data_IF_805804322197
#
_entry.id   IF_805804322197
#
_cell.length_a   1.000
_cell.length_b   1.000
_cell.length_c   1.000
_cell.angle_alpha   90.00
_cell.angle_beta   90.00
_cell.angle_gamma   90.00
#
_symmetry.space_group_name_H-M   'P 1'
#
loop_
_entity.id
_entity.type
_entity.pdbx_description
1 polymer ?
#
# COMPACT_ATOMS: atom_id res chain seq x y z
N UNK A 1 55.73 -30.08 -5.39
CA UNK A 1 54.55 -29.43 -6.13
C UNK A 1 53.60 -29.58 -4.57
N UNK A 2 53.11 -27.96 -4.42
CA UNK A 2 52.23 -27.70 -3.06
C UNK A 2 50.87 -27.73 -3.88
N UNK A 3 50.03 -28.35 -3.07
CA UNK A 3 48.62 -28.18 -3.69
C UNK A 3 48.35 -26.85 -2.87
N UNK A 4 47.60 -26.32 -3.83
CA UNK A 4 47.08 -24.43 -3.40
C UNK A 4 45.10 -25.40 -2.73
N UNK A 5 45.05 -25.41 -1.59
CA UNK A 5 43.75 -25.35 -1.00
C UNK A 5 42.86 -24.20 -1.10
N UNK A 6 41.92 -23.85 -2.13
CA UNK A 6 41.13 -22.51 -2.45
C UNK A 6 39.96 -23.14 -1.55
N UNK A 7 39.30 -22.43 -0.60
CA UNK A 7 38.13 -22.72 -0.14
C UNK A 7 37.51 -21.60 -0.39
N UNK A 8 36.54 -21.49 -0.90
CA UNK A 8 35.42 -20.91 -1.03
C UNK A 8 34.61 -20.55 -0.06
N UNK A 9 34.68 -20.03 0.91
CA UNK A 9 33.52 -19.10 1.68
C UNK A 9 32.52 -18.72 0.97
N UNK A 10 31.51 -19.45 0.73
CA UNK A 10 30.08 -18.80 0.25
C UNK A 10 29.21 -18.14 1.56
N UNK A 11 29.80 -17.02 1.87
CA UNK A 11 28.71 -16.36 2.41
C UNK A 11 27.38 -16.20 2.45
N UNK A 12 26.24 -16.93 3.00
CA UNK A 12 24.91 -16.66 2.89
C UNK A 12 24.55 -15.80 3.18
N UNK A 13 24.42 -14.74 3.00
CA UNK A 13 23.71 -13.36 3.45
C UNK A 13 22.31 -13.76 3.44
N UNK A 14 21.67 -14.04 4.59
CA UNK A 14 20.53 -14.20 4.74
C UNK A 14 19.96 -12.58 4.66
N UNK A 15 19.54 -12.51 3.55
CA UNK A 15 18.32 -10.55 3.76
C UNK A 15 17.25 -11.61 4.33
N UNK A 16 17.31 -10.49 5.72
CA UNK A 16 16.12 -10.75 6.37
C UNK A 16 14.95 -10.15 5.20
N UNK A 17 14.42 -10.06 4.77
CA UNK A 17 13.18 -9.14 4.32
C UNK A 17 12.57 -8.24 5.50
N UNK A 18 12.89 -7.07 5.85
CA UNK A 18 12.38 -6.24 6.82
C UNK A 18 10.99 -6.14 6.31
N UNK A 19 10.14 -6.86 7.05
CA UNK A 19 8.71 -6.43 7.14
C UNK A 19 8.81 -5.09 7.26
N UNK A 20 7.94 -4.38 6.30
CA UNK A 20 7.71 -3.45 5.53
C UNK A 20 6.64 -2.53 6.72
N UNK A 21 5.67 -3.28 6.22
CA UNK A 21 3.80 -2.82 6.71
C UNK A 21 4.05 -3.95 8.37
N UNK A 22 3.14 -3.42 9.44
CA UNK A 22 2.84 -4.42 10.24
C UNK A 22 1.39 -5.17 9.92
N UNK A 23 0.72 -6.58 9.99
CA UNK A 23 -0.38 -7.47 9.74
C UNK A 23 -0.46 -7.96 10.73
N UNK A 24 -1.73 -7.76 10.77
CA UNK A 24 -3.02 -8.49 11.73
C UNK A 24 -3.11 -9.57 10.95
N UNK A 25 -2.72 -11.40 10.58
CA UNK A 25 -3.18 -12.39 9.74
C UNK A 25 -1.59 -12.58 8.71
N UNK A 26 -1.32 -12.54 7.57
CA UNK A 26 -0.62 -13.29 7.06
C UNK A 26 0.58 -12.54 6.14
N UNK A 27 1.91 -12.58 6.01
CA UNK A 27 2.50 -11.83 5.05
C UNK A 27 3.36 -13.20 4.42
N UNK A 28 3.22 -12.77 2.78
CA UNK A 28 3.68 -13.12 1.74
C UNK A 28 5.46 -13.11 2.05
N UNK A 29 5.86 -14.11 2.28
CA UNK A 29 7.34 -13.99 2.21
C UNK A 29 8.15 -13.61 1.17
N UNK A 30 9.09 -12.31 1.23
CA UNK A 30 9.75 -12.06 0.09
C UNK A 30 8.78 -10.90 -1.20
N UNK A 31 7.51 -10.69 -0.79
CA UNK A 31 6.60 -10.22 -1.42
C UNK A 31 6.09 -8.90 -0.15
N UNK A 32 5.29 -7.60 -0.83
CA UNK A 32 4.18 -6.62 -0.68
C UNK A 32 2.90 -7.43 -0.62
N UNK A 33 2.44 -8.34 -0.24
CA UNK A 33 1.86 -8.78 -0.26
C UNK A 33 0.98 -9.30 1.19
N UNK A 34 -0.22 -8.61 1.56
CA UNK A 34 -0.34 -8.97 3.08
C UNK A 34 -1.92 -9.09 3.11
N UNK A 35 -2.38 -10.35 4.02
CA UNK A 35 -3.75 -10.88 3.99
C UNK A 35 -4.18 -10.74 5.49
N UNK A 36 -4.91 -9.34 5.56
CA UNK A 36 -5.46 -8.78 6.32
C UNK A 36 -5.15 -7.70 6.50
N UNK A 37 -5.37 -6.83 8.24
CA UNK A 37 -5.26 -5.52 8.56
C UNK A 37 -4.25 -5.29 8.24
N UNK A 38 -3.92 -4.05 7.41
CA UNK A 38 -2.04 -3.45 7.64
C UNK A 38 -2.37 -2.36 7.60
N UNK A 39 -1.05 -2.18 8.61
CA UNK A 39 -0.41 -0.85 8.77
C UNK A 39 0.46 -0.15 8.56
N UNK A 40 1.08 0.68 7.84
CA UNK A 40 2.10 1.09 7.39
C UNK A 40 2.38 2.72 7.66
N UNK A 41 3.63 2.69 8.78
CA UNK A 41 3.79 3.55 9.13
C UNK A 41 5.44 4.21 8.82
N UNK A 42 5.16 5.66 8.40
CA UNK A 42 6.44 5.97 7.84
C UNK A 42 7.45 5.05 6.79
N UNK A 43 6.67 4.34 5.81
CA UNK A 43 7.41 3.71 4.99
C UNK A 43 7.23 3.93 3.70
N UNK A 44 8.22 3.28 3.17
CA UNK A 44 8.50 3.52 1.64
C UNK A 44 8.74 2.23 0.50
N UNK A 45 7.41 1.91 0.24
CA UNK A 45 7.16 0.63 -0.71
C UNK A 45 6.93 1.05 -1.84
N UNK A 46 7.74 0.23 -2.51
CA UNK A 46 7.41 0.01 -4.15
C UNK A 46 6.05 -1.16 -4.47
N UNK A 47 5.22 -1.02 -4.63
CA UNK A 47 4.20 -1.60 -4.82
C UNK A 47 3.42 -2.50 -3.78
N UNK A 48 2.33 -2.60 -3.48
CA UNK A 48 1.77 -3.35 -2.22
C UNK A 48 -0.31 -3.66 -2.52
N UNK A 49 0.18 -4.71 -1.85
CA UNK A 49 -1.11 -5.42 -1.93
C UNK A 49 -1.64 -6.06 -0.79
N UNK A 50 -2.75 -5.17 -0.80
CA UNK A 50 -3.45 -6.03 0.95
C UNK A 50 -4.93 -6.77 0.51
N UNK A 51 -5.08 -7.38 1.02
CA UNK A 51 -6.09 -8.80 0.79
C UNK A 51 -6.94 -7.83 2.54
N UNK A 52 -7.55 -6.60 2.71
CA UNK A 52 -7.77 -6.54 3.88
C UNK A 52 -8.00 -5.11 3.87
N UNK A 53 -8.13 -4.08 5.36
CA UNK A 53 -8.05 -2.93 5.50
C UNK A 53 -6.81 -2.21 5.17
N UNK A 54 -6.49 -1.17 5.15
CA UNK A 54 -5.02 -0.46 4.84
C UNK A 54 -5.22 1.09 5.70
N UNK A 55 -3.99 1.10 7.08
CA UNK A 55 -3.89 2.20 6.99
C UNK A 55 -3.09 2.48 6.81
N UNK A 56 -2.26 3.71 6.27
CA UNK A 56 -1.30 4.05 5.98
C UNK A 56 -0.57 5.66 6.01
N UNK A 57 -0.09 5.90 7.46
CA UNK A 57 0.68 7.34 8.07
C UNK A 57 1.80 7.38 7.51
N UNK A 58 2.16 8.80 7.01
CA UNK A 58 3.83 9.19 6.49
C UNK A 58 3.87 8.87 5.91
N UNK A 59 3.36 7.49 4.69
CA UNK A 59 4.42 6.76 3.85
C UNK A 59 4.26 7.58 2.83
N UNK A 60 5.26 6.72 1.88
CA UNK A 60 5.44 6.90 0.58
C UNK A 60 5.09 5.26 -0.42
N UNK A 61 3.48 5.05 -0.90
CA UNK A 61 3.52 4.15 -1.75
C UNK A 61 4.15 4.29 -3.15
N UNK A 62 5.29 4.12 -3.73
CA UNK A 62 5.11 3.94 -5.21
C UNK A 62 4.73 2.96 -6.28
N UNK A 63 4.33 3.04 -7.08
CA UNK A 63 3.59 2.25 -7.86
C UNK A 63 2.30 1.75 -7.50
N UNK A 64 1.70 0.19 -7.85
CA UNK A 64 0.45 0.25 -7.89
C UNK A 64 0.02 -0.35 -6.43
N UNK A 65 -1.01 0.76 -5.64
CA UNK A 65 -1.41 -0.04 -4.47
C UNK A 65 -2.54 -0.51 -4.75
N UNK A 66 -2.97 -1.94 -4.53
CA UNK A 66 -4.00 -2.49 -4.34
C UNK A 66 -4.68 -3.33 -3.20
N UNK A 67 -5.61 -3.20 -2.90
CA UNK A 67 -6.21 -2.85 -1.76
C UNK A 67 -7.90 -3.77 -1.67
N UNK A 68 -7.98 -4.82 -0.83
CA UNK A 68 -9.96 -5.22 -1.02
C UNK A 68 -10.33 -4.92 0.48
N UNK A 69 -10.05 -3.77 0.77
CA UNK A 69 -10.73 -3.09 1.91
C UNK A 69 -10.79 -1.65 2.22
N UNK A 70 -10.78 -1.12 2.88
CA UNK A 70 -11.16 0.41 2.84
C UNK A 70 -9.44 1.26 3.28
N UNK A 71 -9.18 1.94 2.91
CA UNK A 71 -7.98 2.37 3.21
C UNK A 71 -8.63 4.26 3.57
N UNK A 72 -7.66 4.04 4.92
CA UNK A 72 -7.46 5.34 5.37
C UNK A 72 -5.90 5.90 5.54
N UNK A 73 -5.67 6.86 5.03
CA UNK A 73 -4.72 7.97 4.62
C UNK A 73 -3.77 9.21 6.03
N UNK A 74 -2.80 8.97 6.36
CA UNK A 74 -2.51 10.48 6.97
C UNK A 74 -1.53 10.72 6.90
N UNK A 75 -1.36 11.78 5.59
CA UNK A 75 0.42 12.62 5.19
C UNK A 75 0.96 11.73 4.39
N UNK A 76 -0.05 10.62 3.38
CA UNK A 76 0.35 9.70 3.01
C UNK A 76 0.57 10.02 1.55
N UNK A 77 1.80 9.38 0.53
CA UNK A 77 1.75 9.72 -0.58
C UNK A 77 1.38 8.11 -1.58
N UNK A 78 0.23 8.28 -2.33
CA UNK A 78 0.02 6.96 -3.39
C UNK A 78 0.64 7.42 -4.48
N UNK A 79 1.13 6.78 -5.22
CA UNK A 79 0.79 6.86 -6.84
C UNK A 79 -0.12 6.61 -7.55
N UNK A 80 -0.44 5.25 -7.42
CA UNK A 80 -2.25 4.96 -7.80
C UNK A 80 -2.96 4.15 -7.00
N UNK A 81 -4.17 3.96 -6.55
CA UNK A 81 -5.10 2.87 -5.79
C UNK A 81 -5.99 2.04 -6.67
N UNK A 82 -6.07 1.02 -6.21
CA UNK A 82 -7.18 0.28 -7.20
C UNK A 82 -7.50 -0.49 -5.99
N UNK A 83 -8.98 -0.40 -5.35
CA UNK A 83 -9.78 -0.87 -4.79
C UNK A 83 -10.06 -2.25 -5.77
N UNK A 84 -10.15 -3.52 -5.40
CA UNK A 84 -10.40 -4.59 -5.49
C UNK A 84 -11.78 -5.36 -5.32
N UNK A 85 -11.98 -5.22 -4.21
CA UNK A 85 -13.51 -5.58 -3.30
C UNK A 85 -14.16 -5.75 -4.63
N UNK A 86 -15.23 -6.43 -5.04
CA UNK A 86 -16.27 -6.60 -5.55
C UNK A 86 -17.81 -6.88 -5.11
N UNK A 87 -17.62 -7.33 -3.52
CA UNK A 87 -18.41 -7.74 -2.92
C UNK A 87 -19.41 -6.40 -1.60
N UNK A 88 -18.44 -5.31 -1.15
CA UNK A 88 -18.68 -4.07 -0.55
C UNK A 88 -18.28 -2.86 -0.97
N UNK A 89 -19.24 -1.93 -0.45
CA UNK A 89 -18.83 -0.47 -0.74
C UNK A 89 -17.64 0.02 0.18
N UNK A 90 -16.59 0.19 -0.49
CA UNK A 90 -15.38 0.39 0.40
C UNK A 90 -15.26 2.38 0.37
N UNK A 91 -14.51 2.92 1.21
CA UNK A 91 -14.25 4.15 1.81
C UNK A 91 -12.74 4.20 1.52
N UNK A 92 -12.38 4.99 0.83
CA UNK A 92 -11.16 5.50 1.01
C UNK A 92 -11.16 7.27 1.70
N UNK A 93 -10.33 6.99 2.84
CA UNK A 93 -10.12 8.64 3.57
C UNK A 93 -8.70 9.20 3.12
N UNK A 94 -8.69 10.21 2.67
CA UNK A 94 -7.27 10.87 2.18
C UNK A 94 -7.31 12.47 3.31
N UNK A 95 -6.41 12.22 4.38
CA UNK A 95 -6.80 13.53 5.29
C UNK A 95 -4.87 13.97 5.43
N UNK A 96 -4.61 14.87 6.23
CA UNK A 96 -3.33 15.60 6.53
C UNK A 96 -2.23 15.99 5.03
N UNK A 97 -2.67 16.68 4.02
CA UNK A 97 -1.59 16.38 3.26
C UNK A 97 -1.75 15.20 2.33
N UNK A 98 -2.58 14.16 2.09
CA UNK A 98 -2.59 13.07 1.64
C UNK A 98 -2.57 13.19 0.14
N UNK A 99 -1.36 12.49 -0.83
CA UNK A 99 -1.49 12.69 -1.98
C UNK A 99 -1.60 11.47 -3.22
N UNK A 100 -3.00 11.40 -3.63
CA UNK A 100 -2.60 10.60 -5.26
C UNK A 100 -2.16 10.99 -5.97
N UNK A 101 -1.29 10.46 -7.12
CA UNK A 101 -1.02 11.10 -8.10
C UNK A 101 -1.09 10.62 -9.62
N UNK A 102 -1.85 9.36 -9.31
CA UNK A 102 -2.35 8.98 -10.43
C UNK A 102 -4.19 8.66 -10.41
N UNK A 103 -4.74 7.63 -10.91
CA UNK A 103 -6.08 7.23 -11.06
C UNK A 103 -6.30 6.80 -9.68
N UNK A 104 -7.37 7.07 -8.67
CA UNK A 104 -8.18 6.25 -7.56
C UNK A 104 -9.25 5.51 -8.88
N UNK A 105 -9.42 3.63 -8.51
CA UNK A 105 -10.21 3.27 -9.45
C UNK A 105 -10.97 2.19 -8.34
N UNK A 106 -12.31 1.99 -8.02
CA UNK A 106 -12.68 1.05 -7.44
C UNK A 106 -13.21 0.13 -8.73
N UNK A 107 -12.55 -1.47 -8.55
CA UNK A 107 -12.70 -1.86 -9.57
C UNK A 107 -14.14 -2.64 -9.50
N UNK A 108 -14.50 -2.77 -8.24
CA UNK A 108 -15.91 -3.28 -8.05
C UNK A 108 -17.43 -2.83 -7.88
N UNK A 109 -18.23 -2.77 -6.33
CA UNK A 109 -19.10 -2.29 -5.79
C UNK A 109 -18.82 0.06 -6.54
N UNK A 110 -19.58 1.05 -6.31
CA UNK A 110 -19.41 2.04 -6.24
C UNK A 110 -19.29 2.82 -4.92
N UNK A 111 -17.81 3.21 -4.58
CA UNK A 111 -17.21 3.80 -3.52
C UNK A 111 -17.68 4.84 -3.43
N UNK A 112 -16.68 5.06 -2.03
CA UNK A 112 -16.72 6.51 -1.62
C UNK A 112 -15.42 6.63 -1.36
N UNK A 113 -14.90 8.27 -1.64
CA UNK A 113 -13.61 8.68 -1.44
C UNK A 113 -13.79 10.66 -0.69
N UNK A 114 -12.98 9.98 0.76
CA UNK A 114 -13.26 11.23 1.78
C UNK A 114 -11.90 12.02 1.54
N UNK A 115 -12.59 13.16 1.25
CA UNK A 115 -11.01 14.14 0.98
C UNK A 115 -11.57 14.90 2.21
N UNK A 116 -10.05 15.16 2.32
CA UNK A 116 -9.67 16.62 3.49
C UNK A 116 -9.54 17.64 2.78
N UNK A 117 -9.33 18.87 2.98
CA UNK A 117 -9.04 19.94 2.04
C UNK A 117 -7.63 20.08 1.85
N UNK A 118 -6.86 19.54 2.83
CA UNK A 118 -5.58 19.75 2.26
C UNK A 118 -5.07 18.36 1.36
N UNK A 119 -5.78 17.18 1.53
CA UNK A 119 -5.36 16.17 0.78
C UNK A 119 -5.86 16.19 -0.47
N UNK A 120 -5.01 15.83 -1.69
CA UNK A 120 -5.07 15.67 -3.51
C UNK A 120 -5.02 14.58 -3.87
N UNK A 121 -6.19 14.20 -4.84
CA UNK A 121 -6.25 13.15 -6.34
C UNK A 121 -5.89 14.48 -7.28
N UNK A 122 -4.71 13.84 -8.24
CA UNK A 122 -3.97 14.26 -9.40
C UNK A 122 -5.05 13.91 -10.55
N UNK A 123 -5.13 12.71 -10.54
CA UNK A 123 -5.52 11.74 -11.37
C UNK A 123 -7.32 11.29 -11.66
N UNK A 124 -7.94 10.58 -12.15
CA UNK A 124 -8.96 10.56 -11.82
C UNK A 124 -9.66 9.45 -10.81
N UNK A 125 -10.92 9.74 -10.50
CA UNK A 125 -11.33 9.08 -9.21
C UNK A 125 -12.57 8.30 -10.19
N UNK A 126 -12.78 7.11 -10.33
CA UNK A 126 -13.43 5.87 -10.97
C UNK A 126 -14.12 5.11 -10.11
N UNK A 127 -15.25 5.28 -10.11
CA UNK A 127 -16.93 4.47 -9.78
C UNK A 127 -16.52 4.81 -8.69
N UNK A 128 -16.48 5.85 -7.84
CA UNK A 128 -17.09 6.31 -7.03
C UNK A 128 -17.88 7.73 -6.72
N UNK A 129 -18.33 8.03 -5.07
CA UNK A 129 -18.90 9.34 -5.11
C UNK A 129 -17.27 9.94 -4.04
N UNK A 130 -18.03 11.06 -3.98
CA UNK A 130 -16.78 11.58 -3.72
C UNK A 130 -17.32 12.78 -2.27
N UNK A 131 -16.81 12.48 -1.43
CA UNK A 131 -16.99 13.59 -0.23
C UNK A 131 -15.89 14.80 0.37
N UNK A 132 -16.17 15.67 0.36
CA UNK A 132 -15.17 16.35 0.80
C UNK A 132 -15.80 17.33 2.46
N UNK A 133 -14.80 17.14 3.24
CA UNK A 133 -14.46 17.46 4.66
C UNK A 133 -14.41 19.13 4.90
N UNK A 134 -14.72 19.94 5.18
CA UNK A 134 -14.52 21.31 5.53
C UNK A 134 -13.41 21.45 6.54
#
# INVERSE_FOLDING_TARGET
MKKLFFILFFSITCAFAQDDCIVLGFHQPGTQTYEGPTWCEKKSINKIIVHGPLQADQSTLTGDTSVSGPIKSDHTQFDGIKITDQLTTEIVSLTNHSLVKKDLVFNGQKGTVILDKTSKVLGKIINAHVETHQ
#
